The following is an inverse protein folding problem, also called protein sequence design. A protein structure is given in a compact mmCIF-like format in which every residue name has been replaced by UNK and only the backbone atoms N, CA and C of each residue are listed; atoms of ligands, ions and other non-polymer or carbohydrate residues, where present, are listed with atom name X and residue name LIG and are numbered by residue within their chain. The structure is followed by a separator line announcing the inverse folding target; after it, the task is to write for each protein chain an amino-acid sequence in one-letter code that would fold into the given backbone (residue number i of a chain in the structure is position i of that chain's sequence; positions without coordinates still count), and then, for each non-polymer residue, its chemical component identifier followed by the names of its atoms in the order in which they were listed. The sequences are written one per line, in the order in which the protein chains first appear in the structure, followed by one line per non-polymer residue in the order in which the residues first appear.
data_IF_123802171334
#
_entry.id   IF_123802171334
#
_cell.length_a   1.000
_cell.length_b   1.000
_cell.length_c   1.000
_cell.angle_alpha   90.00
_cell.angle_beta   90.00
_cell.angle_gamma   90.00
#
_symmetry.space_group_name_H-M   'P 1'
#
loop_
_entity.id
_entity.type
_entity.pdbx_description
1 polymer ?
#
# COMPACT_ATOMS: atom_id res chain seq x y z
N UNK A 1 -14.14 -7.61 -60.04
CA UNK A 1 -13.66 -6.29 -60.30
C UNK A 1 -12.40 -6.20 -58.75
N UNK A 2 -11.22 -7.70 -58.73
CA UNK A 2 -10.36 -7.68 -57.32
C UNK A 2 -9.27 -6.32 -57.81
N UNK A 3 -9.01 -5.49 -57.04
CA UNK A 3 -7.83 -4.76 -56.59
C UNK A 3 -7.46 -5.70 -55.18
N UNK A 4 -5.81 -6.27 -55.93
CA UNK A 4 -4.95 -6.67 -54.93
C UNK A 4 -4.37 -5.10 -54.41
N UNK A 5 -3.43 -4.86 -53.00
CA UNK A 5 -3.15 -3.92 -52.73
C UNK A 5 -1.91 -4.22 -52.02
N UNK A 6 -0.90 -4.79 -52.37
CA UNK A 6 0.60 -5.59 -51.90
C UNK A 6 1.15 -4.30 -50.36
N UNK A 7 1.03 -5.09 -49.25
CA UNK A 7 2.10 -4.19 -48.09
C UNK A 7 3.15 -4.77 -47.99
N UNK A 8 4.39 -4.37 -48.37
CA UNK A 8 6.03 -4.39 -47.97
C UNK A 8 5.63 -3.98 -46.13
N UNK A 9 6.42 -5.07 -46.04
CA UNK A 9 6.82 -4.81 -44.66
C UNK A 9 8.20 -4.23 -44.87
N UNK A 10 8.37 -2.89 -44.48
CA UNK A 10 9.55 -2.20 -44.43
C UNK A 10 10.13 -2.08 -43.00
N UNK A 11 11.15 -2.94 -42.72
CA UNK A 11 11.76 -3.11 -41.53
C UNK A 11 12.19 -1.76 -40.82
N UNK A 12 12.64 -1.30 -39.97
CA UNK A 12 12.95 -0.41 -38.99
C UNK A 12 14.03 -1.13 -38.70
N UNK A 13 15.58 -1.82 -39.53
CA UNK A 13 16.98 -1.53 -38.71
C UNK A 13 17.48 -0.87 -38.38
N UNK A 14 17.82 0.20 -37.40
CA UNK A 14 18.90 0.77 -36.86
C UNK A 14 19.52 0.31 -35.92
N UNK A 15 20.93 0.30 -36.98
CA UNK A 15 22.07 0.23 -36.30
C UNK A 15 22.38 1.48 -35.55
N UNK A 16 22.87 1.48 -34.93
CA UNK A 16 24.18 2.81 -34.21
C UNK A 16 25.21 2.44 -33.53
N UNK A 17 26.29 2.41 -34.92
CA UNK A 17 28.02 1.87 -34.44
C UNK A 17 27.99 2.21 -33.02
N UNK A 18 29.05 1.51 -32.36
CA UNK A 18 30.06 1.75 -31.08
C UNK A 18 31.22 1.93 -31.52
N UNK A 19 31.41 3.77 -31.75
CA UNK A 19 32.64 4.17 -31.86
C UNK A 19 33.51 4.12 -30.70
N UNK A 20 34.51 3.08 -30.30
CA UNK A 20 35.54 3.21 -29.24
C UNK A 20 36.65 4.41 -29.50
N UNK A 21 36.77 5.14 -28.96
CA UNK A 21 38.11 5.96 -28.52
C UNK A 21 38.12 6.40 -27.37
N UNK A 22 38.89 5.45 -27.09
CA UNK A 22 39.76 5.79 -25.09
C UNK A 22 40.41 6.75 -24.55
N UNK A 23 40.32 7.27 -23.31
CA UNK A 23 41.04 8.16 -23.25
C UNK A 23 40.90 8.78 -21.82
N UNK A 24 40.71 8.24 -20.47
CA UNK A 24 41.37 8.29 -19.29
C UNK A 24 40.49 9.62 -18.39
N UNK A 25 40.25 8.66 -17.22
CA UNK A 25 40.15 9.29 -16.23
C UNK A 25 38.72 9.72 -15.37
N UNK A 26 38.30 9.17 -14.71
CA UNK A 26 36.58 9.54 -13.93
C UNK A 26 35.81 8.81 -13.36
N UNK A 27 35.49 7.88 -12.50
CA UNK A 27 34.32 6.86 -11.91
C UNK A 27 33.28 7.97 -12.37
N UNK A 28 32.66 8.34 -12.46
CA UNK A 28 30.80 8.69 -12.95
C UNK A 28 30.15 7.87 -12.44
N UNK A 29 29.10 7.78 -11.24
CA UNK A 29 28.06 7.02 -10.80
C UNK A 29 27.09 6.43 -11.79
N UNK A 30 27.10 5.44 -12.47
CA UNK A 30 25.66 4.89 -12.90
C UNK A 30 24.62 4.94 -12.59
N UNK A 31 23.89 6.02 -13.18
CA UNK A 31 22.61 6.38 -13.20
C UNK A 31 22.08 5.04 -13.43
N UNK A 32 21.02 4.19 -12.52
CA UNK A 32 20.34 3.49 -13.28
C UNK A 32 19.33 4.09 -13.67
N UNK A 33 19.31 4.17 -14.98
CA UNK A 33 17.69 4.95 -15.80
C UNK A 33 17.12 3.90 -15.60
N UNK A 34 15.97 4.56 -15.20
CA UNK A 34 14.87 3.14 -15.14
C UNK A 34 14.16 3.58 -16.80
N UNK A 35 14.24 2.01 -17.54
CA UNK A 35 13.98 2.29 -18.88
C UNK A 35 12.50 3.75 -19.76
N UNK A 36 12.82 4.70 -19.94
CA UNK A 36 11.43 5.63 -20.73
C UNK A 36 10.61 5.00 -21.32
N UNK A 37 10.91 3.49 -21.74
CA UNK A 37 9.42 2.73 -22.61
C UNK A 37 8.89 2.10 -21.89
N UNK A 38 9.08 1.71 -20.38
CA UNK A 38 8.06 1.09 -19.88
C UNK A 38 6.31 1.32 -19.52
N UNK A 39 6.84 3.05 -18.84
CA UNK A 39 5.04 3.39 -19.13
C UNK A 39 4.67 3.95 -20.29
N UNK A 40 5.16 4.31 -21.16
CA UNK A 40 4.69 4.48 -22.95
C UNK A 40 4.01 3.34 -23.21
N UNK A 41 4.51 1.93 -23.13
CA UNK A 41 3.57 0.46 -23.48
C UNK A 41 2.58 0.48 -22.83
N UNK A 42 2.56 0.34 -21.42
CA UNK A 42 1.21 0.74 -20.24
C UNK A 42 0.00 1.03 -20.44
N UNK A 43 0.22 2.84 -21.56
CA UNK A 43 -0.55 3.53 -21.69
C UNK A 43 -1.09 3.33 -23.07
N UNK A 44 -0.45 2.85 -23.92
CA UNK A 44 -0.69 2.18 -25.39
C UNK A 44 -1.42 0.87 -24.88
N UNK A 45 -1.20 0.01 -24.51
CA UNK A 45 -2.39 -0.98 -24.14
C UNK A 45 -3.40 -0.51 -23.67
N UNK A 46 -2.92 0.13 -22.52
CA UNK A 46 -4.46 0.24 -21.61
C UNK A 46 -5.53 0.97 -22.51
N UNK A 47 -5.49 2.22 -23.86
CA UNK A 47 -6.09 2.94 -24.45
C UNK A 47 -6.20 1.71 -25.69
N UNK A 48 -5.73 0.86 -26.28
CA UNK A 48 -5.98 -0.11 -27.15
C UNK A 48 -6.99 -1.09 -26.41
N UNK A 49 -6.69 -1.62 -24.90
CA UNK A 49 -8.41 -2.55 -24.61
C UNK A 49 -9.00 -1.95 -24.77
N UNK A 50 -9.06 -0.65 -24.14
CA UNK A 50 -10.23 0.68 -24.38
C UNK A 50 -11.11 0.77 -25.41
N UNK A 51 -10.09 0.73 -26.37
CA UNK A 51 -11.02 0.44 -27.94
C UNK A 51 -11.78 -0.90 -28.21
N UNK A 52 -11.42 -1.75 -27.81
CA UNK A 52 -11.46 -3.09 -28.06
C UNK A 52 -13.12 -3.70 -27.32
N UNK A 53 -13.41 -3.14 -25.64
CA UNK A 53 -14.04 -3.31 -25.37
C UNK A 53 -14.86 -2.21 -25.15
N UNK A 54 -14.56 -1.51 -25.56
CA UNK A 54 -15.68 0.30 -25.35
C UNK A 54 -16.67 0.55 -26.70
N UNK A 55 -18.00 1.52 -26.12
CA UNK A 55 -19.19 1.58 -27.15
C UNK A 55 -18.60 2.49 -28.08
N UNK A 56 -17.39 1.94 -29.57
CA UNK A 56 -17.51 2.67 -30.44
C UNK A 56 -16.92 3.99 -30.89
N UNK A 57 -15.71 4.19 -29.60
CA UNK A 57 -14.61 5.40 -29.73
C UNK A 57 -13.72 5.26 -30.43
N UNK A 58 -12.95 5.79 -31.64
CA UNK A 58 -11.61 5.59 -31.87
C UNK A 58 -11.18 6.35 -32.16
N UNK A 59 -9.46 6.02 -31.21
CA UNK A 59 -8.69 7.45 -30.74
C UNK A 59 -7.99 7.25 -31.89
N UNK A 60 -7.81 8.89 -32.44
CA UNK A 60 -7.26 9.10 -33.85
C UNK A 60 -6.08 9.36 -33.41
N UNK A 61 -5.95 10.53 -32.53
CA UNK A 61 -4.25 11.28 -31.77
C UNK A 61 -4.44 11.75 -31.32
N UNK A 62 -3.23 11.10 -30.13
CA UNK A 62 -2.75 11.93 -29.00
C UNK A 62 -1.94 13.15 -29.18
N UNK A 63 -2.60 14.48 -28.99
CA UNK A 63 -2.11 15.74 -29.19
C UNK A 63 -1.04 16.55 -28.50
N UNK A 64 -1.04 16.14 -27.02
CA UNK A 64 -0.38 16.32 -26.38
C UNK A 64 -0.03 15.22 -24.62
N UNK A 65 0.85 15.17 -24.06
CA UNK A 65 0.96 13.97 -22.73
C UNK A 65 1.97 14.74 -22.33
N UNK A 66 0.91 15.29 -20.44
CA UNK A 66 2.44 15.34 -19.74
C UNK A 66 2.51 14.65 -19.16
N UNK A 67 3.99 14.20 -18.37
CA UNK A 67 4.12 13.49 -17.65
C UNK A 67 5.36 14.21 -16.58
N UNK A 68 4.49 14.43 -15.60
CA UNK A 68 5.41 15.28 -14.69
C UNK A 68 5.95 13.79 -13.36
N UNK A 69 7.05 13.94 -13.70
CA UNK A 69 8.45 12.78 -13.16
C UNK A 69 8.71 13.86 -12.10
N UNK A 70 8.52 13.71 -10.59
CA UNK A 70 9.42 13.88 -10.01
C UNK A 70 10.40 13.12 -9.04
N UNK A 71 11.89 13.33 -9.57
CA UNK A 71 13.14 12.55 -8.95
C UNK A 71 13.14 12.42 -7.38
N UNK A 72 12.99 11.30 -7.31
CA UNK A 72 12.42 10.45 -5.95
C UNK A 72 14.36 10.37 -5.12
N UNK A 73 14.70 11.22 -4.82
CA UNK A 73 16.40 11.16 -4.14
C UNK A 73 15.79 10.68 -2.79
N UNK A 74 16.11 9.66 -2.51
CA UNK A 74 15.84 9.29 -1.00
C UNK A 74 16.64 9.88 -0.30
N UNK A 75 15.94 10.81 0.70
CA UNK A 75 16.74 11.36 1.64
C UNK A 75 17.71 10.60 2.79
N UNK A 76 19.20 10.80 2.80
CA UNK A 76 19.79 9.84 3.87
C UNK A 76 19.47 10.85 5.45
N UNK A 77 18.60 9.91 6.11
CA UNK A 77 18.91 10.63 7.52
C UNK A 77 17.60 9.21 8.16
N UNK A 78 18.47 8.53 9.19
CA UNK A 78 17.88 7.72 10.27
C UNK A 78 17.51 8.30 11.39
N UNK A 79 17.11 7.78 12.17
CA UNK A 79 16.11 7.69 13.69
C UNK A 79 15.08 8.11 13.56
N UNK A 80 14.44 7.82 14.68
CA UNK A 80 12.77 8.57 15.32
C UNK A 80 11.95 9.67 14.81
N UNK A 81 10.87 9.47 14.50
CA UNK A 81 9.98 10.03 13.83
C UNK A 81 8.54 10.64 14.90
N UNK A 82 8.44 11.90 15.14
CA UNK A 82 7.44 11.94 15.56
C UNK A 82 5.90 11.89 15.10
N UNK A 83 5.29 10.79 16.27
CA UNK A 83 3.64 10.39 15.79
C UNK A 83 3.13 11.68 15.89
N UNK A 84 2.29 11.95 14.73
CA UNK A 84 1.13 13.07 14.32
C UNK A 84 0.15 13.02 16.10
N UNK A 85 -0.01 14.33 16.47
CA UNK A 85 -0.67 14.68 17.57
C UNK A 85 -2.37 13.66 17.78
N UNK A 86 -2.80 13.33 16.96
CA UNK A 86 -4.14 12.77 16.85
C UNK A 86 -3.84 11.20 17.10
N UNK A 87 -2.30 10.42 16.61
CA UNK A 87 -2.38 9.32 16.96
C UNK A 87 -1.47 9.13 18.39
N UNK A 88 -0.65 10.00 18.76
CA UNK A 88 0.00 9.85 19.72
C UNK A 88 -0.92 10.30 20.96
N UNK A 89 -2.21 11.24 21.18
CA UNK A 89 -3.10 11.26 22.24
C UNK A 89 -3.62 10.33 22.31
N UNK A 90 -3.98 9.38 21.78
CA UNK A 90 -4.44 8.50 21.86
C UNK A 90 -4.08 6.91 22.73
N UNK A 91 -2.63 7.05 22.72
CA UNK A 91 -1.96 6.27 23.73
C UNK A 91 -1.56 4.95 23.39
N UNK A 92 -1.98 4.74 21.66
CA UNK A 92 -2.82 3.15 20.82
C UNK A 92 -1.13 2.69 20.34
N UNK A 93 -0.42 3.94 20.17
CA UNK A 93 0.57 3.49 19.80
C UNK A 93 2.22 3.43 20.28
N UNK A 94 2.91 2.50 20.42
CA UNK A 94 4.61 2.49 21.28
C UNK A 94 5.20 3.07 19.84
N UNK A 95 5.93 4.05 20.03
CA UNK A 95 7.15 4.58 19.41
C UNK A 95 8.25 4.28 20.03
N UNK A 96 9.38 3.53 19.60
CA UNK A 96 10.13 3.37 19.67
C UNK A 96 11.46 4.07 19.29
N UNK A 97 12.36 4.82 20.33
CA UNK A 97 13.36 5.65 20.23
C UNK A 97 14.49 5.51 19.45
N UNK A 98 14.68 4.66 18.68
CA UNK A 98 16.41 4.47 17.99
C UNK A 98 16.62 5.58 17.15
N UNK A 99 18.14 5.24 16.86
CA UNK A 99 19.26 6.20 16.17
C UNK A 99 19.57 5.32 14.76
N UNK A 100 18.72 4.43 14.97
CA UNK A 100 19.12 3.30 13.50
C UNK A 100 17.85 2.73 12.94
N UNK A 101 18.01 2.18 11.45
CA UNK A 101 16.62 1.82 10.67
C UNK A 101 16.19 0.75 11.29
N UNK A 102 16.26 0.34 12.45
CA UNK A 102 15.83 -1.07 12.88
C UNK A 102 14.63 -0.73 13.52
N UNK A 103 13.72 0.73 13.33
CA UNK A 103 12.35 0.42 13.92
C UNK A 103 11.97 -0.83 13.97
N UNK A 104 11.79 -1.26 12.67
CA UNK A 104 10.71 -2.61 12.95
C UNK A 104 11.21 -3.61 13.81
N UNK A 105 12.04 -4.20 13.93
CA UNK A 105 12.60 -5.18 14.58
C UNK A 105 12.40 -4.64 16.42
N UNK A 106 12.97 -3.34 16.66
CA UNK A 106 11.95 -2.94 17.98
C UNK A 106 10.70 -3.49 18.12
N UNK A 107 9.86 -2.38 17.33
CA UNK A 107 8.84 -2.66 17.28
C UNK A 107 8.20 -4.36 17.80
N UNK A 108 9.04 -5.22 16.91
CA UNK A 108 8.45 -6.64 17.31
C UNK A 108 8.52 -6.97 18.50
N UNK A 109 10.30 -6.59 18.80
CA UNK A 109 10.34 -6.82 20.28
C UNK A 109 9.57 -6.31 21.43
N UNK A 110 9.04 -5.44 21.33
CA UNK A 110 8.47 -4.75 22.15
C UNK A 110 7.09 -4.73 22.44
N UNK A 111 6.47 -5.74 21.44
CA UNK A 111 5.16 -6.59 21.41
C UNK A 111 5.33 -7.95 21.95
N UNK A 112 6.95 -8.61 21.85
CA UNK A 112 7.13 -10.01 22.31
C UNK A 112 7.43 -9.74 23.92
N UNK A 113 8.71 -8.44 24.52
CA UNK A 113 8.57 -8.43 25.74
C UNK A 113 8.07 -6.94 26.04
N UNK A 114 6.39 -6.93 26.33
CA UNK A 114 5.54 -5.57 26.56
C UNK A 114 6.52 -5.07 28.03
N UNK A 115 6.51 -3.68 27.94
CA UNK A 115 7.07 -2.70 29.09
C UNK A 115 5.94 -2.48 29.29
N UNK A 116 5.30 -1.72 30.89
CA UNK A 116 4.41 -1.17 31.06
C UNK A 116 4.54 0.46 30.82
N UNK A 117 3.78 1.31 31.06
CA UNK A 117 3.77 2.87 30.56
C UNK A 117 4.50 3.46 31.19
N UNK A 118 4.40 3.12 32.11
CA UNK A 118 5.16 4.02 33.56
C UNK A 118 6.63 3.80 33.88
N UNK A 119 7.35 2.55 32.74
CA UNK A 119 8.84 2.54 32.98
C UNK A 119 9.22 3.00 31.46
N UNK A 120 8.72 3.78 30.49
CA UNK A 120 9.14 4.29 29.82
C UNK A 120 9.68 3.42 28.38
N UNK A 121 9.01 2.44 27.83
CA UNK A 121 8.83 1.41 26.95
C UNK A 121 8.93 1.88 25.60
N UNK A 122 9.45 3.33 25.81
CA UNK A 122 9.65 3.89 23.95
C UNK A 122 11.63 3.68 24.35
N UNK A 123 11.81 3.23 24.88
CA UNK A 123 13.93 3.24 25.03
C UNK A 123 14.20 2.13 25.10
N UNK A 124 14.89 1.80 23.44
CA UNK A 124 15.90 0.25 22.97
C UNK A 124 16.54 0.03 23.90
N UNK A 125 17.24 0.83 24.49
CA UNK A 125 18.20 -0.12 26.01
C UNK A 125 17.15 -1.64 26.45
N UNK A 126 15.73 -1.75 26.89
CA UNK A 126 15.41 -2.81 27.28
C UNK A 126 14.87 -3.93 26.43
N UNK A 127 14.78 -3.42 25.08
CA UNK A 127 14.51 -4.96 24.21
C UNK A 127 16.41 -4.82 23.48
N UNK A 128 17.29 -4.31 23.59
CA UNK A 128 18.50 -4.69 23.28
C UNK A 128 19.16 -5.83 23.22
N UNK A 129 18.86 -6.51 24.74
CA UNK A 129 19.22 -8.06 25.13
C UNK A 129 18.30 -9.26 24.18
N UNK A 130 17.11 -9.00 23.47
CA UNK A 130 16.17 -10.09 22.31
C UNK A 130 17.17 -9.16 21.00
N UNK A 131 17.60 -8.83 20.68
CA UNK A 131 17.98 -8.31 19.25
C UNK A 131 18.08 -9.75 18.45
N UNK A 132 19.10 -10.53 18.94
CA UNK A 132 19.35 -11.87 18.09
C UNK A 132 18.06 -13.06 17.97
N UNK A 133 17.11 -12.85 18.68
CA UNK A 133 15.96 -13.68 19.19
C UNK A 133 15.12 -13.42 17.78
N UNK A 134 14.81 -12.53 17.23
CA UNK A 134 14.04 -12.71 15.52
C UNK A 134 14.80 -12.98 14.69
N UNK A 135 14.51 -14.12 14.04
CA UNK A 135 15.39 -14.16 12.92
C UNK A 135 15.34 -13.22 11.67
N UNK A 136 16.84 -12.31 11.44
CA UNK A 136 16.10 -11.47 10.29
C UNK A 136 17.24 -11.55 9.24
N UNK A 137 17.78 -12.82 8.86
CA UNK A 137 18.39 -13.38 7.91
C UNK A 137 18.37 -13.08 6.60
N UNK A 138 18.86 -12.22 5.79
CA UNK A 138 18.89 -11.85 4.77
C UNK A 138 17.90 -11.02 4.54
N UNK A 139 17.40 -10.05 5.57
CA UNK A 139 16.72 -8.80 5.18
C UNK A 139 17.89 -7.66 5.52
N UNK A 140 17.40 -7.12 4.23
CA UNK A 140 17.71 -5.58 4.40
C UNK A 140 16.94 -4.41 5.48
N UNK A 141 17.65 -3.78 6.46
CA UNK A 141 17.14 -2.97 7.29
C UNK A 141 16.90 -1.36 6.21
N UNK A 142 16.07 -0.37 6.25
CA UNK A 142 15.01 -0.60 6.43
C UNK A 142 14.07 -1.54 6.08
N UNK A 143 13.36 -2.54 6.30
CA UNK A 143 12.79 -3.43 6.11
C UNK A 143 11.72 -3.21 5.33
N UNK A 144 11.70 -4.03 4.07
CA UNK A 144 10.91 -3.59 2.68
C UNK A 144 9.46 -4.43 3.63
N UNK A 145 7.72 -4.13 2.68
CA UNK A 145 6.75 -4.42 3.20
C UNK A 145 7.02 -5.90 2.35
N UNK A 146 7.31 -5.66 1.23
CA UNK A 146 7.53 -7.52 0.64
C UNK A 146 8.67 -8.07 1.23
N UNK A 147 9.58 -7.91 2.14
CA UNK A 147 9.91 -8.60 2.84
C UNK A 147 9.19 -9.48 4.36
N UNK A 148 8.25 -8.81 4.54
CA UNK A 148 7.60 -9.05 5.99
C UNK A 148 7.34 -10.37 5.79
N UNK A 149 6.72 -11.29 4.55
CA UNK A 149 6.52 -12.50 4.54
C UNK A 149 7.51 -13.63 4.42
N UNK A 150 8.53 -13.17 3.97
CA UNK A 150 9.75 -13.63 4.60
C UNK A 150 10.13 -13.87 6.22
N UNK A 151 10.01 -12.47 6.52
CA UNK A 151 9.98 -12.07 8.37
C UNK A 151 9.19 -13.21 9.07
N UNK A 152 7.90 -13.28 8.85
CA UNK A 152 6.92 -14.31 9.37
C UNK A 152 7.37 -16.01 8.76
N UNK A 153 7.74 -16.52 7.62
CA UNK A 153 8.04 -17.69 7.60
C UNK A 153 9.41 -17.55 7.99
N UNK A 154 10.30 -17.22 8.57
CA UNK A 154 11.86 -17.58 9.31
C UNK A 154 11.50 -17.23 10.47
N UNK A 155 9.98 -17.13 11.43
CA UNK A 155 9.49 -16.90 12.64
C UNK A 155 7.93 -17.67 12.71
N UNK A 156 8.20 -18.76 13.07
CA UNK A 156 6.78 -19.78 12.52
C UNK A 156 6.17 -19.42 13.88
N UNK A 157 5.91 -18.65 14.72
CA UNK A 157 5.39 -18.28 15.90
C UNK A 157 4.47 -16.57 15.62
N UNK A 158 5.54 -16.37 14.56
CA UNK A 158 5.01 -14.81 14.24
C UNK A 158 4.30 -14.51 13.15
N UNK A 159 3.36 -13.97 13.64
CA UNK A 159 2.30 -12.92 12.26
C UNK A 159 2.14 -11.26 12.58
N UNK A 160 1.90 -11.00 11.28
CA UNK A 160 2.47 -9.39 11.70
C UNK A 160 0.86 -8.72 10.34
N UNK A 161 0.50 -7.94 10.86
CA UNK A 161 -0.30 -6.86 10.03
C UNK A 161 0.33 -5.24 10.50
N UNK A 162 0.66 -4.55 9.19
CA UNK A 162 1.09 -3.57 8.62
C UNK A 162 0.12 -2.30 8.45
N UNK A 163 -0.47 -1.25 9.13
CA UNK A 163 -1.59 -0.51 9.02
C UNK A 163 -0.75 1.11 8.07
N UNK A 164 -0.71 1.20 7.22
CA UNK A 164 -0.44 2.70 6.70
C UNK A 164 -1.28 3.88 7.59
N UNK A 165 -0.34 4.93 7.96
CA UNK A 165 -1.09 6.45 8.47
C UNK A 165 -0.84 6.98 7.71
N UNK A 166 -1.65 7.95 6.32
CA UNK A 166 -1.20 8.94 5.55
C UNK A 166 -2.28 9.80 5.41
N UNK A 167 -2.25 11.26 5.11
CA UNK A 167 -3.16 12.30 5.02
C UNK A 167 -4.81 11.88 6.35
N UNK A 168 -4.23 11.86 7.45
CA UNK A 168 -4.81 11.69 8.38
C UNK A 168 -5.77 10.58 8.57
N UNK A 169 -5.32 9.52 7.40
CA UNK A 169 -6.05 8.48 7.76
C UNK A 169 -5.22 7.26 7.92
N UNK A 170 -5.94 6.10 8.47
CA UNK A 170 -5.49 4.70 8.89
C UNK A 170 -5.94 3.41 7.72
N UNK A 171 -4.99 3.14 7.00
CA UNK A 171 -5.24 2.02 5.91
C UNK A 171 -4.26 0.35 6.46
N UNK A 172 -4.97 -0.35 5.88
CA UNK A 172 -4.50 -1.65 5.95
C UNK A 172 -3.21 -1.58 4.61
N UNK A 173 -2.06 -1.86 4.81
CA UNK A 173 -1.12 -1.91 3.97
C UNK A 173 -0.35 -3.41 3.58
N UNK A 174 -0.55 -4.53 4.89
CA UNK A 174 0.21 -5.43 4.77
C UNK A 174 -0.81 -6.62 5.68
N UNK A 175 -2.20 -7.39 5.41
CA UNK A 175 -2.50 -8.54 6.63
C UNK A 175 -1.96 -9.65 6.23
N UNK A 176 -1.47 -10.28 7.22
CA UNK A 176 -1.05 -11.94 7.39
C UNK A 176 -2.66 -12.82 7.19
N UNK A 177 -2.43 -13.64 6.55
CA UNK A 177 -3.69 -14.26 5.73
C UNK A 177 -3.98 -15.74 7.20
N UNK A 178 -2.42 -16.20 7.61
CA UNK A 178 -2.31 -17.05 8.33
C UNK A 178 -2.29 -16.49 10.30
N UNK A 179 -2.89 -16.13 10.85
CA UNK A 179 -3.16 -15.62 12.19
C UNK A 179 -2.39 -16.53 13.34
N UNK A 180 -1.21 -16.19 13.88
CA UNK A 180 -0.72 -17.23 14.63
C UNK A 180 -0.72 -16.68 16.01
N UNK A 181 -0.29 -17.67 16.95
CA UNK A 181 -0.20 -17.15 18.54
C UNK A 181 0.44 -16.15 18.37
N UNK A 182 1.42 -15.83 18.05
CA UNK A 182 2.40 -14.56 18.58
C UNK A 182 1.77 -13.76 17.10
N UNK A 183 0.41 -12.88 17.49
CA UNK A 183 0.05 -11.74 16.17
C UNK A 183 0.34 -9.96 16.62
N UNK A 184 0.91 -9.47 15.68
CA UNK A 184 1.03 -8.12 15.93
C UNK A 184 0.54 -7.54 15.14
N UNK A 185 0.46 -6.00 15.61
CA UNK A 185 -0.47 -5.13 14.45
C UNK A 185 0.78 -3.59 14.63
N UNK A 186 1.70 -3.53 13.28
CA UNK A 186 2.70 -2.31 13.41
C UNK A 186 1.66 -1.35 12.61
N UNK A 187 2.13 0.06 12.86
CA UNK A 187 2.07 1.37 12.17
C UNK A 187 3.29 1.33 11.19
N UNK A 188 3.41 1.56 10.27
CA UNK A 188 3.91 2.14 9.18
C UNK A 188 3.47 3.57 8.65
N UNK A 189 3.91 5.07 8.88
CA UNK A 189 4.03 5.94 9.60
C UNK A 189 5.14 6.64 8.30
N UNK A 190 4.78 7.56 7.44
CA UNK A 190 5.79 8.25 6.49
C UNK A 190 5.48 9.79 6.88
N UNK A 191 6.99 10.60 7.01
CA UNK A 191 6.96 12.30 6.76
C UNK A 191 8.43 12.43 5.60
N UNK A 192 7.99 12.96 4.64
CA UNK A 192 8.67 13.13 3.95
C UNK A 192 9.04 11.56 3.20
N UNK A 193 10.62 11.31 3.08
CA UNK A 193 11.01 10.28 2.39
C UNK A 193 11.66 9.45 3.46
N UNK A 194 11.04 9.54 4.90
CA UNK A 194 10.98 8.95 6.10
C UNK A 194 10.01 7.80 6.27
N UNK A 195 10.51 6.90 6.84
CA UNK A 195 9.48 5.93 6.85
C UNK A 195 9.66 4.69 8.42
N UNK A 196 8.79 5.02 9.29
CA UNK A 196 9.35 4.46 10.54
C UNK A 196 7.97 3.67 10.58
N UNK A 197 8.67 2.20 11.35
CA UNK A 197 7.77 1.21 12.08
C UNK A 197 7.11 2.07 13.51
N UNK A 198 6.27 1.79 14.16
CA UNK A 198 5.77 1.47 15.77
C UNK A 198 4.92 0.30 15.74
N UNK A 199 5.20 0.03 16.65
CA UNK A 199 3.89 -0.90 17.74
C UNK A 199 2.77 -0.51 17.92
N UNK A 200 1.93 -0.86 17.65
CA UNK A 200 0.33 -0.43 17.74
C UNK A 200 -0.09 -1.86 18.66
N UNK A 201 -0.26 -1.31 20.05
CA UNK A 201 -0.69 -1.76 21.37
C UNK A 201 -2.42 -1.91 21.50
N UNK A 202 -3.21 -1.25 20.89
CA UNK A 202 -4.08 -1.30 20.89
C UNK A 202 -5.04 -0.78 19.56
N UNK A 203 -5.06 -1.34 18.79
CA UNK A 203 -6.24 -1.08 17.36
C UNK A 203 -7.41 -0.44 17.47
N UNK A 204 -8.14 -1.08 18.68
CA UNK A 204 -9.17 -0.58 18.52
C UNK A 204 -9.36 0.80 19.28
N UNK A 205 -8.60 1.07 20.03
CA UNK A 205 -8.22 2.27 20.66
C UNK A 205 -7.44 3.45 19.54
N UNK A 206 -6.67 2.69 18.56
CA UNK A 206 -6.49 4.11 17.68
C UNK A 206 -7.54 4.22 16.48
N UNK A 207 -9.00 3.49 16.72
CA UNK A 207 -9.68 3.71 15.14
C UNK A 207 -10.74 4.22 16.34
N UNK A 208 -10.87 4.28 17.44
CA UNK A 208 -11.63 4.95 18.60
C UNK A 208 -12.42 6.65 17.65
N UNK A 209 -11.80 7.57 17.08
CA UNK A 209 -12.30 8.27 16.43
C UNK A 209 -12.91 8.42 15.51
N UNK A 210 -12.78 7.36 14.70
CA UNK A 210 -13.64 6.83 13.34
C UNK A 210 -14.98 6.86 13.78
N UNK A 211 -15.39 6.71 14.81
CA UNK A 211 -16.90 6.36 14.78
C UNK A 211 -17.04 7.58 16.01
N UNK A 212 -18.28 7.90 16.32
CA UNK A 212 -19.08 9.37 17.22
C UNK A 212 -19.36 8.88 18.35
N UNK A 213 -19.16 7.39 18.24
CA UNK A 213 -19.97 6.51 19.77
C UNK A 213 -18.73 6.67 20.49
N UNK A 214 -18.67 6.89 21.55
CA UNK A 214 -17.76 6.86 22.82
C UNK A 214 -17.78 5.58 23.57
N UNK A 215 -18.38 4.40 23.10
CA UNK A 215 -18.42 2.99 24.09
C UNK A 215 -16.80 2.19 23.17
N UNK A 216 -16.90 1.43 23.95
CA UNK A 216 -15.49 0.41 23.16
C UNK A 216 -16.23 -0.15 22.09
N UNK A 217 -15.59 -0.53 21.29
CA UNK A 217 -15.87 -0.96 19.62
C UNK A 217 -14.53 -1.90 18.98
N UNK A 218 -15.04 -2.94 18.62
CA UNK A 218 -14.28 -4.23 18.09
C UNK A 218 -13.91 -3.76 16.48
N UNK A 219 -12.38 -3.67 16.24
CA UNK A 219 -12.62 -3.28 14.42
C UNK A 219 -11.78 -4.75 14.27
N UNK A 220 -12.51 -4.74 12.54
CA UNK A 220 -11.72 -5.71 11.78
C UNK A 220 -10.87 -5.35 11.34
N UNK A 221 -9.94 -6.24 11.09
CA UNK A 221 -8.47 -5.62 10.74
C UNK A 221 -8.43 -5.19 8.49
N UNK A 222 -9.38 -5.70 8.17
CA UNK A 222 -9.62 -5.52 6.86
C UNK A 222 -9.86 -4.65 6.54
N UNK A 223 -11.27 -4.27 7.31
CA UNK A 223 -12.41 -3.37 6.84
C UNK A 223 -12.22 -1.92 7.45
N UNK A 224 -11.25 -2.65 8.87
CA UNK A 224 -11.87 -1.39 9.69
C UNK A 224 -12.94 -0.84 9.95
N UNK A 225 -13.94 -1.68 10.26
CA UNK A 225 -15.28 -1.38 10.47
C UNK A 225 -15.00 -1.31 11.74
N UNK A 226 -15.63 -1.08 12.88
CA UNK A 226 -15.87 -1.20 13.96
C UNK A 226 -16.91 -1.68 14.23
N UNK A 227 -17.16 -3.00 15.20
CA UNK A 227 -18.35 -3.23 15.78
C UNK A 227 -18.48 -3.31 17.56
N UNK A 228 -20.05 -3.02 18.04
CA UNK A 228 -19.97 -2.78 19.31
C UNK A 228 -19.66 -3.89 19.86
N UNK A 229 -20.32 -5.12 19.42
CA UNK A 229 -19.84 -6.68 20.12
C UNK A 229 -18.81 -7.60 19.54
N UNK A 230 -18.11 -8.21 19.89
CA UNK A 230 -17.51 -9.44 19.05
C UNK A 230 -18.10 -10.38 18.59
N UNK A 231 -19.30 -10.65 18.87
CA UNK A 231 -19.52 -11.58 18.52
C UNK A 231 -20.19 -11.28 16.84
N UNK A 232 -20.86 -9.97 16.76
CA UNK A 232 -21.03 -9.53 15.34
C UNK A 232 -19.38 -9.28 14.51
N UNK A 233 -18.93 -9.18 15.21
CA UNK A 233 -17.05 -9.05 14.62
C UNK A 233 -16.95 -10.54 14.29
N UNK A 234 -17.13 -11.07 14.71
CA UNK A 234 -16.74 -12.99 14.40
C UNK A 234 -17.65 -13.45 13.37
N UNK A 235 -18.71 -12.81 12.99
CA UNK A 235 -20.01 -12.98 12.09
C UNK A 235 -19.77 -12.17 10.91
N UNK A 236 -18.72 -11.34 11.04
CA UNK A 236 -18.40 -10.85 9.98
C UNK A 236 -16.95 -11.12 9.33
N UNK A 237 -16.16 -11.75 9.43
CA UNK A 237 -14.90 -12.06 9.53
C UNK A 237 -15.01 -13.11 8.13
N UNK A 238 -16.03 -14.26 8.45
CA UNK A 238 -15.90 -14.66 7.18
C UNK A 238 -16.21 -14.47 5.92
N UNK A 239 -17.24 -13.31 5.97
CA UNK A 239 -17.71 -13.02 4.70
C UNK A 239 -16.65 -11.39 3.79
N UNK A 240 -16.05 -10.46 5.05
CA UNK A 240 -15.03 -9.65 4.55
C UNK A 240 -13.77 -9.91 4.33
N UNK A 241 -13.35 -11.14 4.95
CA UNK A 241 -11.93 -11.86 4.56
C UNK A 241 -11.67 -12.52 3.13
N UNK A 242 -12.84 -12.25 2.33
CA UNK A 242 -12.79 -13.03 1.15
C UNK A 242 -12.13 -11.64 0.57
N UNK A 243 -12.56 -10.78 0.50
CA UNK A 243 -12.13 -9.75 -0.28
C UNK A 243 -11.31 -9.12 -0.11
N UNK A 244 -10.38 -8.24 -0.87
CA UNK A 244 -9.26 -7.62 -0.41
C UNK A 244 -9.53 -6.54 0.67
N UNK A 245 -8.28 -5.97 1.68
CA UNK A 245 -8.59 -5.26 2.35
C UNK A 245 -9.01 -3.85 1.88
N UNK A 246 -10.50 -3.40 2.37
CA UNK A 246 -10.81 -2.26 2.03
C UNK A 246 -11.64 -1.33 2.79
N UNK A 247 -11.29 0.18 2.65
CA UNK A 247 -11.90 1.01 3.87
C UNK A 247 -13.33 1.49 3.06
N UNK A 248 -14.16 1.39 4.02
CA UNK A 248 -15.56 1.39 3.31
C UNK A 248 -15.71 3.24 3.99
N UNK A 249 -16.09 3.94 2.88
CA UNK A 249 -16.44 5.66 2.55
C UNK A 249 -17.73 5.97 2.51
N UNK A 250 -18.41 6.68 3.19
CA UNK A 250 -19.65 6.86 2.81
C UNK A 250 -19.78 8.43 1.88
N UNK A 251 -20.25 8.41 0.90
CA UNK A 251 -20.62 9.35 0.20
C UNK A 251 -20.49 11.18 1.48
N UNK A 252 -20.21 12.28 1.53
CA UNK A 252 -19.97 12.71 1.95
C UNK A 252 -21.75 13.83 1.60
N UNK A 253 -22.04 14.91 2.74
CA UNK A 253 -23.45 15.34 2.35
C UNK A 253 -23.57 15.85 0.83
N UNK A 254 -22.55 16.29 -0.31
CA UNK A 254 -22.82 17.03 -1.31
C UNK A 254 -22.51 15.74 -2.14
N UNK A 255 -22.07 14.26 -1.68
CA UNK A 255 -22.30 13.43 -2.71
C UNK A 255 -23.34 12.46 -2.49
N UNK A 256 -24.06 12.54 -1.57
CA UNK A 256 -25.24 11.82 -0.72
C UNK A 256 -26.24 11.23 -2.10
N UNK A 257 -26.25 12.14 -2.99
CA UNK A 257 -27.32 12.43 -3.81
C UNK A 257 -26.32 12.29 -5.40
N UNK A 258 -26.72 9.92 -5.46
CA UNK A 258 -26.89 9.80 -6.83
C UNK A 258 -27.32 9.86 -7.83
N UNK A 259 -26.68 11.06 -9.21
CA UNK A 259 -27.74 11.89 -10.26
C UNK A 259 -27.22 10.45 -11.36
N UNK A 260 -28.03 10.19 -12.38
CA UNK A 260 -27.27 9.36 -13.40
C UNK A 260 -26.96 10.79 -14.02
N UNK A 261 -25.70 10.39 -14.54
CA UNK A 261 -24.83 11.33 -15.40
C UNK A 261 -24.78 10.89 -16.66
N UNK A 262 -25.58 9.77 -17.08
CA UNK A 262 -25.37 9.56 -18.57
C UNK A 262 -27.17 9.56 -18.85
N UNK A 263 -27.30 10.57 -19.14
CA UNK A 263 -29.26 10.43 -19.29
C UNK A 263 -29.74 10.07 -20.72
N UNK A 264 -28.60 9.89 -21.74
CA UNK A 264 -29.31 9.23 -22.97
C UNK A 264 -29.43 8.07 -22.92
N UNK A 265 -28.77 7.18 -21.19
CA UNK A 265 -29.31 6.12 -21.43
C UNK A 265 -30.40 5.76 -20.57
N UNK A 266 -31.43 6.79 -20.15
CA UNK A 266 -32.35 6.78 -19.40
C UNK A 266 -33.74 6.93 -20.85
N UNK A 267 -33.54 6.75 -22.22
CA UNK A 267 -34.19 7.02 -23.22
C UNK A 267 -34.60 4.97 -23.59
N UNK A 268 -36.13 5.37 -23.47
CA UNK A 268 -36.43 3.97 -24.00
C UNK A 268 -36.02 3.57 -25.12
N UNK A 269 -35.13 2.17 -25.08
CA UNK A 269 -34.44 1.55 -26.03
C UNK A 269 -35.51 0.34 -26.36
N UNK A 270 -35.94 0.04 -28.01
CA UNK A 270 -37.08 -0.71 -27.91
C UNK A 270 -37.08 -2.35 -27.51
N UNK A 271 -35.42 -2.84 -26.71
CA UNK A 271 -35.43 -4.11 -26.31
C UNK A 271 -34.29 -3.82 -25.30
N UNK A 272 -34.58 -4.35 -23.97
CA UNK A 272 -33.86 -4.07 -22.63
C UNK A 272 -33.69 -5.41 -22.29
N UNK A 273 -32.28 -5.92 -22.05
CA UNK A 273 -31.74 -7.50 -21.63
C UNK A 273 -31.07 -6.91 -20.22
N UNK A 274 -31.96 -7.61 -19.25
CA UNK A 274 -31.27 -7.12 -18.08
C UNK A 274 -30.39 -8.86 -17.96
N UNK A 275 -29.27 -8.83 -18.14
CA UNK A 275 -28.46 -10.42 -17.22
C UNK A 275 -27.95 -9.86 -16.03
N UNK A 276 -28.63 -10.84 -15.33
CA UNK A 276 -28.25 -10.70 -13.77
C UNK A 276 -26.93 -11.71 -14.00
N UNK A 277 -25.87 -11.45 -13.89
CA UNK A 277 -25.03 -11.83 -13.04
C UNK A 277 -24.36 -12.15 -11.67
N UNK A 278 -25.16 -12.82 -10.91
CA UNK A 278 -25.33 -13.46 -9.95
C UNK A 278 -23.96 -14.45 -10.13
N UNK A 279 -22.90 -14.26 -9.79
CA UNK A 279 -21.50 -14.88 -10.40
C UNK A 279 -21.25 -15.82 -9.25
N UNK A 280 -21.03 -17.15 -9.43
CA UNK A 280 -20.69 -18.49 -8.93
C UNK A 280 -19.37 -17.86 -7.84
#
# INVERSE_FOLDING_TARGET
MLEEYDGEILGDEEEINTVNQGGGGETKDQVSTTNPWRPQKKIKSSLLEYQREGSGWQLDEVLHLDLGVVPYTPLKGACYLLLPKRIKDKKAVLNIHNQHRKCFLWSVLAAKYPIHRRDQPHRVQHYMRYEDELNMEGIEFPVKISQVGKVERQNSGLSINIFCFENNELFPLYITKDKKEFHINLLLFSQGCQRHYCLIRNLDRLLSSLTQNHNRMFHYVYCLHGFVREDLLGAHEPHCGLHSAQKIRLPDENQATLAFKEVGKQLKVPFIVYTDFESI
#
